data_IF_597769650547
#
_entry.id   IF_597769650547
#
_cell.length_a   1.000
_cell.length_b   1.000
_cell.length_c   1.000
_cell.angle_alpha   90.00
_cell.angle_beta   90.00
_cell.angle_gamma   90.00
#
_symmetry.space_group_name_H-M   'P 1'
#
loop_
_entity.id
_entity.type
_entity.pdbx_description
1 polymer ?
#
# COMPACT_ATOMS: atom_id res chain seq x y z
N UNK A 1 -37.43 6.98 88.64
CA UNK A 1 -38.61 8.16 88.21
C UNK A 1 -37.89 9.90 87.89
N UNK A 2 -36.65 9.63 87.19
CA UNK A 2 -36.41 11.44 87.51
C UNK A 2 -36.58 12.10 86.35
N UNK A 3 -37.15 12.76 85.66
CA UNK A 3 -37.26 13.60 84.55
C UNK A 3 -36.24 14.35 84.23
N UNK A 4 -35.40 14.46 83.36
CA UNK A 4 -34.55 15.22 82.61
C UNK A 4 -34.99 16.04 81.56
N UNK A 5 -35.30 17.05 81.44
CA UNK A 5 -35.18 18.72 80.52
C UNK A 5 -34.09 18.30 79.31
N UNK A 6 -34.82 18.67 78.45
CA UNK A 6 -33.89 18.58 77.31
C UNK A 6 -33.98 20.26 77.40
N UNK A 7 -32.80 20.11 76.98
CA UNK A 7 -32.47 21.69 76.62
C UNK A 7 -32.09 21.73 74.96
N UNK A 8 -32.61 23.11 74.09
CA UNK A 8 -32.12 22.95 72.70
C UNK A 8 -30.58 23.78 72.87
N UNK A 9 -29.60 23.50 72.09
CA UNK A 9 -28.30 24.61 72.01
C UNK A 9 -28.40 24.76 70.43
N UNK A 10 -29.07 25.59 70.36
CA UNK A 10 -28.13 26.29 69.06
C UNK A 10 -26.91 26.26 69.02
N UNK A 11 -25.69 25.85 68.24
CA UNK A 11 -25.03 26.25 67.27
C UNK A 11 -24.40 26.67 65.87
N UNK A 12 -24.75 27.39 65.12
CA UNK A 12 -24.70 27.78 64.19
C UNK A 12 -23.08 28.49 64.12
N UNK A 13 -22.14 27.93 64.03
CA UNK A 13 -20.99 28.10 62.83
C UNK A 13 -19.73 27.08 62.88
N UNK A 14 -19.07 27.21 61.29
CA UNK A 14 -17.89 27.26 60.78
C UNK A 14 -16.94 25.61 61.23
N UNK A 15 -17.34 25.27 60.05
CA UNK A 15 -15.70 24.20 59.43
C UNK A 15 -16.39 23.94 57.85
N UNK A 16 -16.26 25.01 57.02
CA UNK A 16 -15.97 24.65 55.58
C UNK A 16 -14.80 24.92 54.91
N UNK A 17 -14.19 25.52 55.72
CA UNK A 17 -12.37 26.08 54.78
C UNK A 17 -11.00 25.15 54.61
N UNK A 18 -12.02 23.92 54.98
CA UNK A 18 -10.75 22.88 54.95
C UNK A 18 -11.07 21.35 53.77
N UNK A 19 -12.30 21.30 53.51
CA UNK A 19 -12.34 20.39 52.26
C UNK A 19 -12.43 20.84 51.14
N UNK A 20 -12.47 22.14 50.92
CA UNK A 20 -12.58 22.95 49.17
C UNK A 20 -11.02 22.82 48.83
N UNK A 21 -9.80 23.06 50.10
CA UNK A 21 -8.68 23.21 49.81
C UNK A 21 -7.68 21.95 49.26
N UNK A 22 -8.34 20.57 49.75
CA UNK A 22 -7.92 19.46 49.72
C UNK A 22 -8.44 19.21 48.34
N UNK A 23 -9.56 19.50 47.63
CA UNK A 23 -9.77 19.07 46.75
C UNK A 23 -9.01 19.38 45.51
N UNK A 24 -8.52 20.92 45.82
CA UNK A 24 -7.65 21.79 44.70
C UNK A 24 -6.04 21.00 44.41
N UNK A 25 -6.08 19.97 45.28
CA UNK A 25 -4.68 19.79 44.88
C UNK A 25 -4.40 18.30 44.48
N UNK A 26 -5.66 17.68 44.59
CA UNK A 26 -6.09 16.33 43.22
C UNK A 26 -6.00 16.93 42.25
N UNK A 27 -6.33 17.98 41.44
CA UNK A 27 -6.81 18.01 40.41
C UNK A 27 -5.31 18.60 39.18
N UNK A 28 -4.46 18.34 40.29
CA UNK A 28 -2.47 18.32 39.69
C UNK A 28 -1.60 17.28 38.86
N UNK A 29 -2.59 16.68 39.32
CA UNK A 29 -1.65 15.21 39.01
C UNK A 29 -2.83 14.69 37.39
N UNK A 30 -2.56 15.78 36.54
CA UNK A 30 -2.94 14.71 35.05
C UNK A 30 -1.71 14.25 34.64
N UNK A 31 -1.45 12.68 34.75
CA UNK A 31 -0.63 12.31 33.95
C UNK A 31 -0.66 12.34 32.78
N UNK A 32 0.44 12.76 32.04
CA UNK A 32 1.00 13.27 31.15
C UNK A 32 0.88 12.09 29.75
N UNK A 33 -0.53 11.82 29.33
CA UNK A 33 -0.71 10.89 28.35
C UNK A 33 0.19 11.02 27.07
N UNK A 34 0.52 11.91 26.98
CA UNK A 34 1.20 12.64 25.48
C UNK A 34 2.54 11.23 24.99
N UNK A 35 2.76 10.76 25.99
CA UNK A 35 4.26 9.34 25.37
C UNK A 35 3.75 8.35 24.84
N UNK A 36 3.00 8.17 24.95
CA UNK A 36 2.29 6.35 24.56
C UNK A 36 1.70 7.09 23.17
N UNK A 37 1.03 7.75 23.13
CA UNK A 37 0.51 8.41 21.78
C UNK A 37 1.71 8.72 20.52
N UNK A 38 2.69 9.00 20.74
CA UNK A 38 4.19 9.58 19.99
C UNK A 38 4.61 7.83 19.55
N UNK A 39 4.67 6.80 20.54
CA UNK A 39 5.53 5.66 19.80
C UNK A 39 4.41 4.35 19.23
N UNK A 40 2.90 5.15 19.73
CA UNK A 40 2.19 4.11 19.26
C UNK A 40 2.02 4.61 17.87
N UNK A 41 1.94 5.45 17.25
CA UNK A 41 2.02 6.01 16.00
C UNK A 41 3.23 5.70 15.33
N UNK A 42 4.01 5.94 15.69
CA UNK A 42 5.45 5.43 15.01
C UNK A 42 5.44 4.29 14.63
N UNK A 43 4.91 3.29 15.42
CA UNK A 43 5.14 2.05 15.45
C UNK A 43 4.06 1.32 14.38
N UNK A 44 2.89 2.41 14.25
CA UNK A 44 2.28 1.72 13.55
C UNK A 44 1.73 2.49 11.77
N UNK A 45 2.69 3.41 11.76
CA UNK A 45 2.45 4.30 10.92
C UNK A 45 3.96 4.46 10.21
N UNK A 46 5.09 4.50 10.35
CA UNK A 46 6.24 4.77 10.28
C UNK A 46 7.49 4.02 9.90
N UNK A 47 7.02 2.70 11.40
CA UNK A 47 7.98 1.55 11.56
C UNK A 47 8.38 0.95 9.94
N UNK A 48 7.30 0.85 9.73
CA UNK A 48 7.29 -0.27 8.40
C UNK A 48 8.75 0.53 6.91
N UNK A 49 8.74 1.72 7.19
CA UNK A 49 9.97 2.12 6.07
C UNK A 49 11.22 3.01 6.53
N UNK A 50 10.74 3.34 8.04
CA UNK A 50 12.05 4.12 8.73
C UNK A 50 12.26 3.49 10.50
N UNK A 51 13.44 3.43 10.20
CA UNK A 51 14.02 2.93 11.65
C UNK A 51 14.52 4.53 12.48
N UNK A 52 15.20 4.17 13.51
CA UNK A 52 15.43 5.11 13.99
C UNK A 52 17.09 4.63 15.01
N UNK A 53 18.16 4.76 13.89
CA UNK A 53 19.26 4.14 14.37
C UNK A 53 19.42 3.24 14.09
N UNK A 54 18.66 2.47 13.07
CA UNK A 54 18.84 0.67 12.78
C UNK A 54 19.51 0.75 11.24
N UNK A 55 19.45 1.92 10.65
CA UNK A 55 19.92 2.46 8.90
C UNK A 55 19.05 2.41 8.55
N UNK A 56 18.90 2.52 6.68
CA UNK A 56 17.80 2.47 5.78
C UNK A 56 17.63 1.50 5.42
N UNK A 57 15.97 1.20 5.33
CA UNK A 57 15.57 0.16 4.91
C UNK A 57 14.39 0.66 3.74
N UNK A 58 13.33 1.01 3.86
CA UNK A 58 12.33 1.56 2.79
C UNK A 58 13.12 3.09 2.49
N UNK A 59 12.61 3.51 3.32
CA UNK A 59 13.30 5.13 3.70
C UNK A 59 13.91 5.56 4.60
N UNK A 60 14.79 6.36 4.50
CA UNK A 60 16.20 7.04 5.08
C UNK A 60 15.83 7.05 6.90
N UNK A 61 16.69 6.40 7.72
CA UNK A 61 16.88 6.54 8.93
C UNK A 61 16.43 8.23 9.61
N UNK A 62 15.62 8.07 10.54
CA UNK A 62 15.09 8.96 11.10
C UNK A 62 15.98 9.33 12.59
N UNK A 63 17.03 8.58 12.60
CA UNK A 63 17.94 9.43 13.96
C UNK A 63 18.72 10.58 13.55
N UNK A 64 18.32 11.46 14.24
CA UNK A 64 19.34 13.10 14.26
C UNK A 64 18.27 13.73 13.12
N UNK A 65 17.02 13.25 12.93
CA UNK A 65 16.31 13.99 11.79
C UNK A 65 15.96 15.16 11.93
N UNK A 66 16.08 15.98 13.13
CA UNK A 66 15.78 17.09 14.24
C UNK A 66 17.23 18.38 13.73
N UNK A 67 17.81 17.43 13.57
CA UNK A 67 19.11 18.23 13.37
C UNK A 67 19.38 18.66 11.57
N UNK A 68 19.04 17.98 10.79
CA UNK A 68 18.53 18.12 9.35
C UNK A 68 17.59 18.60 8.95
N UNK A 69 16.72 19.14 9.42
CA UNK A 69 15.31 19.70 8.86
C UNK A 69 14.33 20.04 10.28
N UNK A 70 14.00 21.83 9.70
CA UNK A 70 13.09 22.43 10.94
C UNK A 70 12.01 21.45 11.19
N UNK A 71 11.87 21.64 12.12
CA UNK A 71 10.27 20.93 12.55
C UNK A 71 9.09 21.27 11.64
N UNK A 72 8.69 22.20 11.22
CA UNK A 72 7.56 22.74 10.31
C UNK A 72 7.58 22.06 9.33
N UNK A 73 8.89 22.14 8.78
CA UNK A 73 9.15 20.95 7.60
C UNK A 73 9.26 19.88 7.71
N UNK A 74 9.32 18.96 7.92
CA UNK A 74 9.22 17.75 9.21
C UNK A 74 7.77 17.36 9.23
N UNK A 75 6.72 18.90 9.58
CA UNK A 75 5.32 18.00 9.80
C UNK A 75 4.67 18.56 8.82
N UNK A 76 5.29 19.61 7.78
CA UNK A 76 4.60 19.46 5.99
C UNK A 76 5.55 18.40 5.35
N UNK A 77 6.43 18.13 5.17
CA UNK A 77 6.80 17.23 4.97
C UNK A 77 6.07 15.74 5.27
N UNK A 78 5.81 15.17 6.17
CA UNK A 78 4.93 14.02 6.86
C UNK A 78 3.64 14.10 6.53
N UNK A 79 2.75 15.38 6.37
CA UNK A 79 1.71 15.80 5.93
C UNK A 79 1.51 15.00 4.38
N UNK A 80 2.15 15.96 3.54
CA UNK A 80 2.32 15.35 2.28
C UNK A 80 3.85 15.71 1.42
N UNK A 81 4.36 14.51 1.51
CA UNK A 81 6.09 15.18 0.36
C UNK A 81 5.93 15.22 -0.88
N UNK A 82 4.61 14.78 -1.10
CA UNK A 82 4.15 14.95 -2.78
C UNK A 82 4.23 16.72 -2.99
N UNK A 83 3.39 17.69 -1.63
CA UNK A 83 3.39 19.07 -1.70
C UNK A 83 4.19 19.74 -2.18
N UNK A 84 5.46 19.14 -1.45
CA UNK A 84 6.69 19.86 -1.63
C UNK A 84 7.28 19.65 -2.33
N UNK A 85 7.76 18.10 -2.65
CA UNK A 85 7.63 18.24 -4.55
C UNK A 85 7.34 19.38 -5.42
N UNK A 86 6.32 19.06 -5.29
CA UNK A 86 5.39 19.70 -6.63
C UNK A 86 5.76 21.38 -6.33
N UNK A 87 5.57 22.02 -5.35
CA UNK A 87 5.47 23.08 -4.73
C UNK A 87 7.28 23.49 -5.82
N UNK A 88 8.39 22.38 -5.82
CA UNK A 88 9.34 22.89 -6.21
C UNK A 88 10.44 22.87 -4.90
N UNK A 89 10.35 22.28 -3.34
CA UNK A 89 11.14 22.38 -2.60
C UNK A 89 12.30 21.30 -2.97
N UNK A 90 13.25 21.91 -3.05
CA UNK A 90 14.73 21.24 -3.68
C UNK A 90 15.15 20.34 -2.62
N UNK A 91 14.95 20.90 -0.76
CA UNK A 91 15.60 19.07 -0.34
C UNK A 91 14.61 17.93 -0.80
N UNK A 92 12.82 18.23 -0.50
CA UNK A 92 12.31 17.25 -1.09
C UNK A 92 12.56 16.78 -2.26
N UNK A 93 12.77 17.46 -3.07
CA UNK A 93 13.09 16.77 -4.98
C UNK A 93 14.67 16.12 -4.37
N UNK A 94 15.75 16.78 -3.94
CA UNK A 94 17.12 15.84 -3.42
C UNK A 94 16.71 14.25 -2.51
N UNK A 95 15.41 14.19 -1.83
CA UNK A 95 15.28 13.21 -0.93
C UNK A 95 14.59 12.19 -2.14
N UNK A 96 13.40 12.60 -3.18
CA UNK A 96 12.76 12.01 -3.99
C UNK A 96 13.74 11.44 -4.57
N UNK A 97 15.00 11.83 -5.40
CA UNK A 97 15.56 11.45 -6.43
C UNK A 97 16.91 10.57 -5.98
N UNK A 98 16.90 10.85 -4.36
CA UNK A 98 17.74 9.86 -3.57
C UNK A 98 17.34 8.54 -3.43
N UNK A 99 16.27 8.55 -3.29
CA UNK A 99 15.24 7.21 -3.05
C UNK A 99 14.37 6.75 -4.13
N UNK A 100 15.03 7.24 -5.20
CA UNK A 100 14.62 6.29 -6.33
C UNK A 100 13.11 7.00 -7.21
N UNK A 101 12.71 7.86 -7.32
CA UNK A 101 11.35 8.27 -6.85
C UNK A 101 10.44 7.79 -6.07
N UNK A 102 10.80 7.16 -5.18
CA UNK A 102 9.61 6.68 -4.06
C UNK A 102 9.26 7.69 -2.86
N UNK A 103 7.86 7.76 -3.30
CA UNK A 103 7.27 8.95 -2.41
C UNK A 103 6.81 8.52 -1.27
N UNK A 104 6.92 10.00 -0.06
CA UNK A 104 6.51 9.21 1.27
C UNK A 104 4.84 9.37 1.23
N UNK A 105 3.86 8.52 1.73
CA UNK A 105 2.43 8.27 1.39
C UNK A 105 2.32 9.53 2.21
N UNK A 106 1.15 9.93 1.96
CA UNK A 106 0.18 11.43 3.01
C UNK A 106 -0.10 10.69 3.72
N UNK A 107 0.34 11.29 5.10
CA UNK A 107 -0.14 11.27 6.37
C UNK A 107 -1.16 10.99 6.70
N UNK A 108 -2.28 10.24 7.36
CA UNK A 108 -3.83 10.75 7.99
C UNK A 108 -3.69 11.74 9.05
N UNK A 109 -2.53 11.22 9.73
CA UNK A 109 -2.04 11.90 11.19
C UNK A 109 -2.60 12.99 11.48
N UNK A 110 -3.29 14.33 12.00
CA UNK A 110 -3.14 15.13 12.45
C UNK A 110 -1.92 16.05 13.08
N UNK A 111 -1.54 17.36 13.09
CA UNK A 111 -0.45 17.78 13.24
C UNK A 111 0.67 17.28 14.11
N UNK A 112 -1.04 17.83 15.09
CA UNK A 112 -0.60 17.02 16.69
C UNK A 112 -0.36 15.79 17.48
N UNK A 113 -0.73 14.73 15.99
CA UNK A 113 0.19 13.62 16.16
C UNK A 113 1.26 13.01 15.77
N UNK A 114 1.53 14.16 14.69
CA UNK A 114 2.70 14.24 14.00
C UNK A 114 3.45 14.79 15.10
N UNK A 115 3.51 15.63 15.56
CA UNK A 115 4.37 16.16 16.78
C UNK A 115 4.74 15.42 17.41
N UNK A 116 3.42 14.83 18.02
CA UNK A 116 3.98 13.58 19.42
C UNK A 116 5.01 12.11 18.44
N UNK A 117 4.88 12.15 17.72
CA UNK A 117 5.75 11.19 16.71
C UNK A 117 7.04 12.22 16.68
N UNK A 118 7.27 13.05 16.02
CA UNK A 118 8.67 13.92 15.94
C UNK A 118 9.30 13.84 17.60
N UNK A 119 8.22 13.70 18.88
CA UNK A 119 8.91 14.42 20.30
C UNK A 119 9.06 13.30 20.18
N UNK A 120 8.96 11.92 20.07
CA UNK A 120 9.11 10.43 20.56
C UNK A 120 10.59 10.12 19.62
N UNK A 121 10.40 10.53 18.33
CA UNK A 121 12.03 10.01 17.91
C UNK A 121 12.81 11.58 18.49
N UNK A 122 12.48 12.36 19.24
CA UNK A 122 13.62 13.08 19.03
C UNK A 122 13.72 12.63 20.77
N UNK A 123 13.10 11.92 21.70
CA UNK A 123 13.63 11.39 23.22
C UNK A 123 14.00 10.11 22.62
N UNK A 124 14.02 9.37 21.52
CA UNK A 124 14.75 8.06 20.83
C UNK A 124 16.36 8.63 20.48
N UNK A 125 15.91 9.48 20.18
CA UNK A 125 18.05 9.95 19.78
C UNK A 125 18.63 10.28 20.65
N UNK A 126 17.84 10.63 21.93
CA UNK A 126 18.55 11.09 23.11
C UNK A 126 18.91 9.77 24.04
N UNK A 127 18.54 9.16 23.82
CA UNK A 127 18.79 7.56 24.43
C UNK A 127 19.67 6.83 23.87
N UNK A 128 19.74 6.84 22.32
CA UNK A 128 21.03 6.26 21.42
C UNK A 128 22.21 7.01 21.66
N UNK A 129 22.50 7.79 22.46
CA UNK A 129 23.61 8.76 22.33
C UNK A 129 24.35 7.90 23.50
N UNK A 130 23.44 7.28 23.94
CA UNK A 130 24.41 6.68 25.92
C UNK A 130 24.80 5.35 25.28
N UNK A 131 24.14 4.45 24.38
CA UNK A 131 25.03 3.22 24.23
C UNK A 131 25.10 2.90 23.03
N UNK A 132 26.08 3.28 22.39
CA UNK A 132 26.39 3.07 20.78
C UNK A 132 27.86 1.69 20.84
N UNK A 133 26.89 0.88 20.73
CA UNK A 133 27.60 -0.83 20.05
C UNK A 133 26.81 -0.83 18.46
N UNK A 134 27.96 -0.51 17.46
CA UNK A 134 27.35 -0.66 16.16
C UNK A 134 26.90 -1.50 15.94
N UNK A 135 25.47 -1.94 15.79
CA UNK A 135 24.50 -2.78 15.20
C UNK A 135 24.82 -2.82 13.58
N UNK A 136 25.02 -4.18 13.55
CA UNK A 136 26.06 -4.78 12.22
C UNK A 136 25.09 -4.65 11.03
N UNK A 137 25.63 -4.26 9.96
CA UNK A 137 25.19 -4.63 8.55
C UNK A 137 24.15 -5.75 8.38
N UNK A 138 23.31 -5.21 7.57
CA UNK A 138 21.85 -5.99 7.43
C UNK A 138 22.60 -6.96 6.32
N UNK A 139 23.10 -7.99 6.10
CA UNK A 139 23.62 -9.08 5.31
C UNK A 139 22.33 -9.25 3.95
N UNK A 140 22.39 -8.52 3.21
CA UNK A 140 21.35 -8.65 1.87
C UNK A 140 22.32 -9.83 1.25
N UNK A 141 22.88 -10.94 1.92
CA UNK A 141 23.24 -12.03 1.18
C UNK A 141 22.85 -13.22 1.66
N UNK A 142 21.59 -13.94 2.21
CA UNK A 142 21.15 -15.25 2.39
C UNK A 142 19.34 -15.13 1.98
N UNK A 143 19.33 -15.17 1.01
CA UNK A 143 17.87 -15.34 0.83
C UNK A 143 17.59 -16.62 -0.08
N UNK A 144 17.09 -17.73 0.30
CA UNK A 144 16.87 -19.10 -0.53
C UNK A 144 16.45 -18.54 -1.51
N UNK A 145 16.59 -19.53 -2.65
CA UNK A 145 15.85 -18.81 -4.39
C UNK A 145 14.75 -19.47 -4.11
N UNK A 146 13.59 -18.82 -4.38
CA UNK A 146 11.53 -19.13 -4.55
C UNK A 146 11.90 -20.49 -5.16
N UNK A 147 11.34 -21.19 -4.53
CA UNK A 147 10.85 -22.54 -5.04
C UNK A 147 10.08 -22.12 -6.39
N UNK A 148 10.00 -23.13 -7.39
CA UNK A 148 8.81 -22.88 -7.97
C UNK A 148 7.87 -23.10 -7.94
N UNK A 149 6.97 -24.06 -6.76
CA UNK A 149 5.77 -23.31 -6.17
C UNK A 149 5.28 -22.26 -5.44
N UNK A 150 6.23 -22.30 -5.28
CA UNK A 150 6.24 -20.67 -4.25
C UNK A 150 5.66 -20.01 -5.76
N UNK A 151 6.31 -19.60 -6.93
CA UNK A 151 6.11 -18.68 -7.52
C UNK A 151 4.69 -19.50 -7.95
N UNK A 152 4.27 -20.22 -8.64
CA UNK A 152 2.72 -20.73 -9.04
C UNK A 152 1.75 -20.42 -7.89
N UNK A 153 2.22 -20.17 -6.46
CA UNK A 153 1.07 -20.21 -5.36
C UNK A 153 1.24 -18.73 -5.51
N UNK A 154 2.26 -17.71 -5.45
CA UNK A 154 2.05 -16.46 -5.68
C UNK A 154 1.66 -15.56 -6.53
N UNK A 155 1.90 -16.06 -7.46
CA UNK A 155 1.05 -15.77 -9.05
C UNK A 155 -0.35 -16.05 -9.00
N UNK A 156 -0.86 -17.42 -8.26
CA UNK A 156 -2.02 -17.62 -8.44
C UNK A 156 -3.11 -17.07 -7.85
N UNK A 157 -2.23 -16.22 -6.29
CA UNK A 157 -2.69 -15.14 -5.22
C UNK A 157 -3.17 -14.06 -5.93
N UNK A 158 -1.78 -13.65 -6.25
CA UNK A 158 -1.65 -12.11 -6.91
C UNK A 158 -2.63 -11.79 -8.35
N UNK A 159 -3.01 -13.00 -9.25
CA UNK A 159 -4.31 -12.61 -10.45
C UNK A 159 -5.74 -13.60 -9.52
N UNK A 160 -5.89 -13.36 -8.43
CA UNK A 160 -7.05 -13.74 -7.72
C UNK A 160 -7.47 -15.36 -8.47
N UNK A 161 -6.75 -15.74 -9.50
CA UNK A 161 -7.06 -17.53 -9.64
C UNK A 161 -7.33 -18.32 -8.31
N UNK A 162 -6.85 -18.03 -7.19
CA UNK A 162 -6.80 -18.74 -5.97
C UNK A 162 -7.45 -17.29 -5.12
N UNK A 163 -7.95 -17.80 -4.25
CA UNK A 163 -8.43 -17.03 -3.21
C UNK A 163 -7.66 -16.71 -2.09
N UNK A 164 -7.50 -15.82 -1.79
CA UNK A 164 -6.50 -15.51 -0.16
C UNK A 164 -7.56 -16.02 0.67
N UNK A 165 -6.85 -17.05 1.74
CA UNK A 165 -7.36 -17.56 3.12
C UNK A 165 -8.86 -16.76 4.03
N UNK A 166 -8.40 -15.27 3.62
CA UNK A 166 -9.16 -14.16 4.53
C UNK A 166 -10.20 -13.14 3.29
N UNK A 167 -10.20 -13.78 2.26
CA UNK A 167 -11.24 -13.61 0.94
C UNK A 167 -10.59 -11.65 0.73
N UNK A 168 -9.36 -11.47 1.66
CA UNK A 168 -8.66 -10.45 0.57
C UNK A 168 -9.17 -9.58 -1.17
N UNK A 169 -8.69 -9.00 -1.43
CA UNK A 169 -9.10 -8.68 -2.54
C UNK A 169 -7.81 -9.03 -3.63
N UNK A 170 -7.98 -9.43 -4.66
CA UNK A 170 -6.73 -10.15 -5.50
C UNK A 170 -6.07 -8.89 -5.89
N UNK A 171 -4.37 -8.36 -6.13
CA UNK A 171 -3.73 -7.71 -6.17
C UNK A 171 -3.72 -7.12 -7.69
N UNK A 172 -3.80 -8.27 -8.53
CA UNK A 172 -4.10 -7.76 -9.81
C UNK A 172 -5.39 -7.04 -10.00
N UNK A 173 -6.57 -6.38 -9.39
CA UNK A 173 -7.71 -5.78 -9.53
C UNK A 173 -6.69 -4.29 -9.47
N UNK A 174 -5.89 -3.56 -8.67
CA UNK A 174 -5.49 -2.37 -8.39
C UNK A 174 -4.02 -2.56 -9.04
N UNK A 175 -2.95 -3.22 -8.96
CA UNK A 175 -1.73 -3.49 -9.49
C UNK A 175 -1.40 -4.32 -10.78
N UNK A 176 -0.14 -3.97 -11.28
CA UNK A 176 -0.14 -4.40 -12.66
C UNK A 176 1.50 -5.13 -12.71
N UNK A 177 1.85 -6.80 -13.49
CA UNK A 177 2.68 -6.99 -12.85
C UNK A 177 3.31 -7.51 -14.38
N UNK A 178 4.18 -7.42 -15.48
CA UNK A 178 4.63 -8.03 -16.63
C UNK A 178 4.77 -9.18 -16.45
N UNK A 179 4.72 -10.31 -16.40
CA UNK A 179 4.70 -11.46 -16.56
C UNK A 179 3.88 -12.60 -17.43
N UNK A 180 4.61 -13.63 -17.84
CA UNK A 180 3.99 -14.38 -19.06
C UNK A 180 2.53 -14.89 -18.93
N UNK A 181 2.53 -14.98 -17.51
CA UNK A 181 1.19 -15.76 -17.38
C UNK A 181 0.44 -14.67 -16.55
N UNK A 182 0.28 -13.77 -15.73
CA UNK A 182 -0.62 -12.25 -15.62
C UNK A 182 -1.04 -11.86 -17.02
N UNK A 183 -2.12 -12.30 -17.36
CA UNK A 183 -2.99 -11.54 -18.32
C UNK A 183 -3.29 -10.23 -18.06
N UNK A 184 -2.50 -8.77 -18.08
CA UNK A 184 -3.10 -7.79 -17.33
C UNK A 184 -3.62 -7.71 -16.14
N UNK A 185 -3.40 -6.32 -15.33
CA UNK A 185 -3.20 -6.02 -13.98
C UNK A 185 -4.10 -4.53 -14.24
N UNK A 186 -4.70 -4.09 -13.12
CA UNK A 186 -4.63 -2.61 -12.51
C UNK A 186 -4.14 -1.51 -12.68
N UNK A 187 -4.49 -0.54 -13.42
CA UNK A 187 -3.70 0.66 -13.34
C UNK A 187 -4.11 1.79 -12.15
N UNK A 188 -4.53 1.08 -11.22
CA UNK A 188 -5.43 2.01 -10.49
C UNK A 188 -4.14 2.38 -9.40
N UNK A 189 -3.29 1.39 -8.85
CA UNK A 189 -2.22 1.23 -8.32
C UNK A 189 -0.44 1.40 -9.49
N UNK A 190 0.50 1.73 -8.85
CA UNK A 190 1.66 1.55 -9.29
C UNK A 190 1.56 0.27 -9.81
N UNK A 191 2.86 -0.31 -11.47
CA UNK A 191 3.48 -1.50 -11.13
C UNK A 191 4.01 -2.02 -10.64
N UNK A 192 3.81 -2.69 -10.51
CA UNK A 192 4.81 -3.75 -9.27
C UNK A 192 5.74 -4.95 -10.18
N UNK A 193 6.06 -4.68 -11.68
CA UNK A 193 6.80 -5.59 -12.29
C UNK A 193 8.60 -5.40 -11.48
N UNK A 194 8.91 -3.99 -10.79
CA UNK A 194 10.17 -3.66 -10.91
C UNK A 194 10.18 -3.34 -9.15
N UNK A 195 9.34 -4.21 -8.06
CA UNK A 195 9.01 -3.62 -6.77
C UNK A 195 9.96 -3.90 -6.47
N UNK A 196 10.98 -5.01 -6.36
CA UNK A 196 11.84 -6.04 -5.94
C UNK A 196 13.44 -5.08 -5.97
N UNK A 197 13.69 -4.66 -7.31
CA UNK A 197 14.65 -3.50 -7.47
C UNK A 197 14.22 -1.70 -7.03
N UNK A 198 13.02 -1.53 -6.69
CA UNK A 198 13.10 -0.34 -5.61
C UNK A 198 13.05 -0.52 -4.37
N UNK A 199 12.42 -1.70 -3.37
CA UNK A 199 11.89 -1.42 -1.92
C UNK A 199 12.93 -2.63 -1.59
N UNK A 200 13.68 -3.54 -2.46
CA UNK A 200 14.14 -4.81 -1.89
C UNK A 200 13.31 -5.53 -1.23
N UNK A 201 13.59 -7.27 -0.88
CA UNK A 201 12.44 -7.64 -0.20
C UNK A 201 11.85 -7.40 1.23
N UNK A 202 12.90 -6.99 2.05
CA UNK A 202 12.23 -6.42 3.13
C UNK A 202 11.36 -5.45 3.34
N UNK A 203 11.38 -4.65 1.78
CA UNK A 203 10.44 -3.58 1.99
C UNK A 203 9.52 -4.23 1.46
N UNK A 204 9.13 -4.83 0.17
CA UNK A 204 8.25 -5.75 -0.23
C UNK A 204 7.08 -6.51 0.57
N UNK A 205 7.87 -6.77 1.80
CA UNK A 205 7.54 -8.05 3.08
C UNK A 205 6.95 -6.72 4.12
N UNK A 206 7.20 -6.09 4.12
CA UNK A 206 6.59 -4.97 5.29
C UNK A 206 5.52 -4.28 4.74
N UNK A 207 5.48 -4.26 3.33
CA UNK A 207 4.52 -3.80 2.53
C UNK A 207 3.40 -4.43 2.73
N UNK A 208 2.86 -5.57 2.39
CA UNK A 208 2.41 -6.58 2.14
C UNK A 208 2.11 -7.20 3.80
N UNK A 209 2.64 -7.09 4.67
CA UNK A 209 2.08 -7.27 6.11
C UNK A 209 1.35 -6.24 7.13
N UNK A 210 1.82 -4.87 6.47
CA UNK A 210 1.14 -3.64 7.19
C UNK A 210 0.30 -2.91 6.11
N UNK A 211 0.39 -3.22 5.14
CA UNK A 211 -0.63 -2.53 3.57
C UNK A 211 -0.85 -1.02 4.10
N UNK A 212 0.76 -0.43 4.16
CA UNK A 212 0.85 1.57 4.39
C UNK A 212 0.24 2.04 4.05
N UNK A 213 -0.45 1.86 2.69
CA UNK A 213 -0.95 2.74 1.66
C UNK A 213 -2.71 3.15 1.97
N UNK A 214 -3.24 4.21 1.77
CA UNK A 214 -4.43 4.90 2.01
C UNK A 214 -5.32 3.10 1.50
N UNK A 215 -5.14 3.18 0.33
CA UNK A 215 -6.10 2.44 -0.72
C UNK A 215 -6.12 0.90 0.07
N UNK A 216 -5.02 0.41 0.18
CA UNK A 216 -4.44 -1.23 0.50
C UNK A 216 -4.72 -1.10 1.84
N UNK A 217 -4.84 -0.40 2.93
CA UNK A 217 -4.91 -0.24 4.25
C UNK A 217 -6.85 -0.55 4.16
N UNK A 218 -7.35 0.35 3.74
CA UNK A 218 -9.24 -0.28 3.42
C UNK A 218 -9.24 -1.00 2.75
N UNK A 219 -8.78 -1.53 1.69
CA UNK A 219 -8.68 -3.03 1.07
C UNK A 219 -8.37 -4.27 2.08
N UNK A 220 -7.54 -4.17 2.96
CA UNK A 220 -7.04 -5.48 3.77
C UNK A 220 -7.67 -4.99 5.36
N UNK A 221 -8.22 -4.17 5.84
CA UNK A 221 -8.08 -4.24 7.59
C UNK A 221 -9.12 -5.14 8.18
N UNK A 222 -9.88 -5.99 7.32
CA UNK A 222 -10.53 -6.74 7.45
C UNK A 222 -10.46 -8.09 7.03
N UNK A 223 -9.22 -8.14 6.23
CA UNK A 223 -8.88 -8.96 5.02
C UNK A 223 -7.41 -9.77 5.31
N UNK A 224 -6.63 -9.74 6.18
CA UNK A 224 -5.48 -9.99 5.95
C UNK A 224 -4.48 -10.90 5.40
N UNK A 225 -3.19 -10.93 4.99
CA UNK A 225 -2.53 -11.67 4.26
C UNK A 225 -1.81 -12.49 5.24
N UNK A 226 -1.88 -13.86 5.28
CA UNK A 226 -1.40 -14.88 6.23
C UNK A 226 0.14 -14.91 5.54
N UNK A 227 1.19 -15.25 6.57
CA UNK A 227 2.66 -15.67 6.02
C UNK A 227 3.22 -15.84 5.19
N UNK A 228 1.89 -17.41 4.78
CA UNK A 228 2.14 -18.64 3.43
C UNK A 228 1.90 -17.37 1.99
N UNK A 229 0.77 -16.57 2.22
CA UNK A 229 0.91 -15.94 1.27
C UNK A 229 1.52 -14.46 1.04
N UNK A 230 1.99 -14.12 1.57
CA UNK A 230 3.24 -13.15 1.68
C UNK A 230 4.27 -13.60 1.43
N UNK A 231 4.69 -15.02 1.50
CA UNK A 231 6.28 -15.43 1.02
C UNK A 231 5.76 -15.77 -0.25
N UNK A 232 4.67 -16.59 -0.37
CA UNK A 232 4.41 -16.44 -1.89
C UNK A 232 4.47 -15.42 -2.72
N UNK A 233 4.07 -14.98 -2.69
CA UNK A 233 3.61 -13.55 -3.21
C UNK A 233 5.00 -12.39 -3.81
N UNK A 234 5.90 -12.34 -2.67
CA UNK A 234 7.28 -12.27 -2.55
C UNK A 234 8.05 -13.13 -3.01
N UNK A 235 7.85 -14.40 -3.43
CA UNK A 235 8.42 -15.21 -4.59
C UNK A 235 8.07 -14.94 -5.83
N UNK A 236 6.99 -14.39 -6.04
CA UNK A 236 6.49 -14.72 -7.28
C UNK A 236 7.00 -12.79 -7.81
N UNK A 237 6.88 -11.96 -6.86
CA UNK A 237 7.08 -10.25 -7.22
C UNK A 237 9.09 -10.31 -7.93
N UNK A 238 9.35 -11.27 -6.48
CA UNK A 238 11.25 -11.04 -7.18
C UNK A 238 11.00 -12.03 -8.43
N UNK A 239 10.61 -12.95 -8.72
CA UNK A 239 10.68 -13.66 -9.97
C UNK A 239 10.34 -12.92 -11.07
N UNK A 240 9.30 -12.35 -11.09
CA UNK A 240 9.08 -10.79 -11.80
C UNK A 240 9.85 -9.79 -12.45
N UNK A 241 10.28 -9.08 -10.80
CA UNK A 241 11.69 -8.28 -11.33
C UNK A 241 13.21 -8.60 -11.93
N UNK A 242 13.44 -10.03 -11.44
CA UNK A 242 14.64 -11.08 -11.87
C UNK A 242 14.22 -10.76 -13.28
N UNK A 243 12.97 -11.41 -13.87
CA UNK A 243 13.03 -11.55 -15.46
C UNK A 243 12.34 -10.60 -16.18
N UNK A 244 11.70 -9.92 -15.53
CA UNK A 244 10.86 -8.40 -16.10
C UNK A 244 12.43 -7.69 -17.13
N UNK A 245 13.09 -7.39 -16.29
CA UNK A 245 14.48 -6.50 -17.11
C UNK A 245 15.15 -7.51 -18.53
N UNK A 246 14.77 -8.92 -18.69
CA UNK A 246 15.44 -10.00 -19.55
C UNK A 246 14.42 -10.49 -20.60
N UNK A 247 13.01 -10.44 -20.12
CA UNK A 247 11.85 -10.91 -21.11
C UNK A 247 10.77 -9.67 -21.26
N UNK A 248 10.95 -9.65 -22.74
CA UNK A 248 9.30 -8.97 -23.28
C UNK A 248 8.71 -10.01 -23.12
N UNK A 249 6.71 -9.59 -22.20
CA UNK A 249 5.93 -10.49 -22.24
C UNK A 249 5.62 -10.94 -23.84
N UNK A 250 5.04 -12.18 -23.86
CA UNK A 250 4.58 -12.65 -24.61
C UNK A 250 3.44 -11.50 -25.35
N UNK A 251 3.86 -10.91 -26.75
CA UNK A 251 2.63 -10.43 -27.49
C UNK A 251 1.35 -10.91 -27.89
N UNK A 252 0.55 -11.07 -26.61
CA UNK A 252 -0.48 -11.53 -27.27
C UNK A 252 -1.54 -11.27 -28.54
N UNK A 253 -1.20 -9.60 -27.86
CA UNK A 253 -1.98 -8.68 -28.88
C UNK A 253 -1.85 -9.18 -30.73
N UNK A 254 -0.47 -9.23 -31.28
CA UNK A 254 -0.40 -9.41 -32.05
C UNK A 254 -0.51 -10.66 -32.80
N UNK A 255 -0.49 -11.78 -31.94
CA UNK A 255 -0.84 -13.23 -32.35
C UNK A 255 -2.44 -13.30 -32.48
N UNK A 256 -3.56 -12.40 -31.30
CA UNK A 256 -5.10 -12.09 -31.19
C UNK A 256 -5.55 -11.69 -32.52
N UNK A 257 -4.47 -10.68 -33.05
CA UNK A 257 -5.19 -9.68 -34.63
C UNK A 257 -4.61 -10.86 -35.93
N UNK A 258 -3.86 -11.04 -35.72
CA UNK A 258 -3.29 -12.86 -36.80
C UNK A 258 -4.05 -13.90 -36.54
N UNK A 259 -4.71 -14.14 -35.58
CA UNK A 259 -5.41 -15.44 -35.44
C UNK A 259 -6.77 -15.29 -36.17
N UNK A 260 -7.22 -13.45 -35.61
CA UNK A 260 -8.56 -13.02 -36.10
C UNK A 260 -8.98 -12.82 -37.87
N UNK A 261 -7.49 -12.45 -38.25
CA UNK A 261 -7.54 -11.61 -39.47
C UNK A 261 -7.54 -13.20 -40.15
N UNK A 262 -6.60 -13.92 -39.82
CA UNK A 262 -6.70 -15.49 -40.50
C UNK A 262 -8.18 -16.55 -40.25
N UNK A 263 -8.57 -16.42 -39.07
CA UNK A 263 -10.28 -16.74 -38.80
C UNK A 263 -11.46 -15.82 -40.16
N UNK A 264 -11.55 -14.86 -40.05
CA UNK A 264 -11.85 -13.93 -40.71
C UNK A 264 -11.62 -13.82 -42.37
N UNK A 265 -10.54 -14.44 -43.00
CA UNK A 265 -10.55 -15.09 -44.16
C UNK A 265 -11.23 -16.11 -44.35
N UNK A 266 -10.91 -16.79 -43.41
CA UNK A 266 -11.35 -18.27 -43.52
C UNK A 266 -12.98 -18.19 -43.79
N UNK A 267 -13.51 -17.82 -42.62
CA UNK A 267 -15.26 -17.73 -42.97
C UNK A 267 -15.38 -16.94 -44.05
N UNK A 268 -14.89 -15.85 -44.54
CA UNK A 268 -15.31 -14.99 -45.86
C UNK A 268 -15.03 -16.35 -47.28
N UNK A 269 -13.95 -17.20 -47.17
CA UNK A 269 -13.92 -18.14 -47.73
C UNK A 269 -15.24 -18.89 -47.91
N UNK A 270 -15.43 -19.57 -46.64
CA UNK A 270 -16.55 -20.58 -46.72
C UNK A 270 -18.40 -20.03 -47.27
N UNK A 271 -18.41 -18.87 -46.86
CA UNK A 271 -19.69 -18.09 -47.20
C UNK A 271 -19.45 -17.67 -48.73
N UNK A 272 -17.89 -17.61 -49.06
CA UNK A 272 -18.02 -16.81 -50.49
C UNK A 272 -18.45 -18.09 -51.46
N UNK A 273 -18.26 -19.46 -51.03
CA UNK A 273 -18.19 -20.92 -51.38
C UNK A 273 -19.25 -21.50 -51.36
N UNK A 274 -19.82 -21.68 -50.16
CA UNK A 274 -21.78 -21.81 -49.86
C UNK A 274 -22.27 -21.18 -50.74
N UNK A 275 -21.86 -19.40 -50.70
CA UNK A 275 -22.85 -18.42 -51.62
C UNK A 275 -22.62 -18.60 -53.07
N UNK A 276 -21.95 -19.24 -53.18
CA UNK A 276 -21.44 -19.18 -54.87
C UNK A 276 -22.36 -19.80 -55.77
N UNK A 277 -23.34 -20.49 -55.86
CA UNK A 277 -24.51 -20.59 -55.95
C UNK A 277 -25.90 -20.07 -55.99
N UNK A 278 -25.86 -19.07 -55.17
CA UNK A 278 -27.24 -18.08 -54.87
C UNK A 278 -27.18 -16.74 -55.54
N UNK A 279 -28.29 -16.88 -56.11
CA UNK A 279 -28.35 -15.64 -56.60
C UNK A 279 -28.21 -15.10 -58.48
N UNK A 280 -27.95 -16.73 -58.96
CA UNK A 280 -27.09 -16.47 -60.47
C UNK A 280 -28.09 -15.77 -61.47
N UNK A 281 -29.58 -15.34 -61.33
CA UNK A 281 -30.05 -14.57 -62.27
C UNK A 281 -31.23 -13.66 -61.77
N UNK A 282 -31.75 -12.66 -62.44
CA UNK A 282 -32.21 -12.21 -61.16
C UNK A 282 -34.17 -12.80 -61.38
N UNK A 283 -34.96 -12.36 -60.54
CA UNK A 283 -36.02 -12.81 -60.11
C UNK A 283 -36.93 -13.04 -61.50
N UNK A 284 -36.65 -12.05 -62.41
CA UNK A 284 -37.59 -12.35 -63.66
C UNK A 284 -36.60 -12.64 -64.69
N UNK A 285 -35.56 -13.12 -64.23
CA UNK A 285 -35.04 -13.68 -65.78
C UNK A 285 -35.61 -14.18 -66.65
N UNK A 286 -36.22 -15.63 -66.09
CA UNK A 286 -37.38 -16.73 -66.95
C UNK A 286 -38.50 -15.46 -67.69
N UNK A 287 -38.67 -14.75 -67.07
CA UNK A 287 -39.76 -13.79 -68.12
C UNK A 287 -39.10 -13.04 -69.23
N UNK A 288 -37.91 -12.73 -69.08
CA UNK A 288 -37.01 -11.91 -69.63
C UNK A 288 -36.53 -12.96 -71.09
N UNK A 289 -35.64 -13.95 -71.03
CA UNK A 289 -35.46 -14.64 -71.62
C UNK A 289 -36.71 -15.28 -72.68
N UNK A 290 -38.29 -15.97 -72.43
CA UNK A 290 -38.93 -16.23 -72.57
C UNK A 290 -39.84 -14.95 -73.48
N UNK A 291 -39.48 -13.41 -73.86
CA UNK A 291 -40.12 -12.10 -74.59
C UNK A 291 -38.74 -12.04 -75.43
N UNK A 292 -37.41 -12.45 -75.18
CA UNK A 292 -36.61 -12.37 -76.15
C UNK A 292 -36.16 -13.28 -77.37
N UNK A 293 -37.36 -14.72 -76.97
CA UNK A 293 -37.09 -16.32 -77.80
C UNK A 293 -38.55 -15.97 -78.58
N UNK A 294 -39.42 -15.18 -78.77
CA UNK A 294 -40.71 -14.90 -79.24
C UNK A 294 -40.82 -14.27 -80.54
N UNK A 295 -39.28 -13.85 -80.95
CA UNK A 295 -38.97 -13.04 -82.02
C UNK A 295 -39.49 -13.96 -83.47
#
# INVERSE_FOLDING_TARGET
>A
MVTLKFSTISNKQLAIPHILLCALILFQNSPCWTQEIGADNFNTYCAVCHTIGGGRVIGPDLAGVHQRHSNDWLIEFIQSSQSLINSGDLEAIKIFNEYNGLIMPDSFLSENQIQSVLDYIATYNSTLTENSNPISEINENKNPAPTPEQISLGQNLFQGTERFSEDGAACNSCHDVKNDAVIGGGILAKDLTTVFSRMGKAGVEAVLGQAPYPVMQAAYENYPLTEQEITALIAFLQDADSKGVLKQPRDYGLGLLASGVVGGLIIFALCGLLWRGRGKGSVNQAIYDRQVKSK
#
